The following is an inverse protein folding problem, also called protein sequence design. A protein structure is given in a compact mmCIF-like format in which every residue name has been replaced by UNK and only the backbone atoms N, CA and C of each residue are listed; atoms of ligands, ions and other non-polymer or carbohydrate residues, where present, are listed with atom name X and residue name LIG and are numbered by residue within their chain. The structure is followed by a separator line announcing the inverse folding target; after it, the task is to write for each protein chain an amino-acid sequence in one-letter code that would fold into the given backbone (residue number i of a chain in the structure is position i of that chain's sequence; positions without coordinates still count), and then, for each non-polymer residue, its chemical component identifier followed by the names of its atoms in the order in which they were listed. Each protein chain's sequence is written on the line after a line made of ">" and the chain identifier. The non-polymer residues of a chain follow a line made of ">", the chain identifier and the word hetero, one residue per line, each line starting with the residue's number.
data_IF_983502106022
#
_entry.id   IF_983502106022
#
_cell.length_a   1.000
_cell.length_b   1.000
_cell.length_c   1.000
_cell.angle_alpha   90.00
_cell.angle_beta   90.00
_cell.angle_gamma   90.00
#
_symmetry.space_group_name_H-M   'P 1'
#
loop_
_entity.id
_entity.type
_entity.pdbx_description
1 polymer ?
#
# COMPACT_ATOMS: atom_id res chain seq x y z
N UNK A 1 19.74 -8.47 5.97
CA UNK A 1 19.33 -8.55 4.64
C UNK A 1 19.14 -10.20 4.53
N UNK A 2 17.66 -10.58 4.88
CA UNK A 2 17.64 -11.43 5.38
C UNK A 2 16.22 -12.24 4.47
N UNK A 3 16.92 -13.53 3.77
CA UNK A 3 16.14 -14.47 3.05
C UNK A 3 14.85 -14.49 2.86
N UNK A 4 13.76 -13.54 3.65
CA UNK A 4 12.61 -13.85 3.89
C UNK A 4 11.78 -12.90 2.86
N UNK A 5 12.73 -11.79 2.74
CA UNK A 5 12.14 -11.00 1.95
C UNK A 5 12.41 -11.09 0.49
N UNK A 6 13.33 -11.95 0.14
CA UNK A 6 13.31 -12.59 -1.36
C UNK A 6 12.19 -13.43 -2.44
N UNK A 7 11.92 -14.70 -0.67
CA UNK A 7 11.03 -15.29 -0.94
C UNK A 7 9.69 -15.25 -1.23
N UNK A 8 9.72 -14.08 -0.80
CA UNK A 8 8.20 -12.90 -0.65
C UNK A 8 8.35 -12.19 -2.08
N UNK A 9 9.49 -11.52 -2.85
CA UNK A 9 8.96 -10.75 -3.91
C UNK A 9 9.33 -12.36 -5.17
N UNK A 10 9.60 -13.61 -4.96
CA UNK A 10 9.40 -14.30 -5.89
C UNK A 10 7.92 -15.18 -6.16
N UNK A 11 7.44 -14.96 -4.65
CA UNK A 11 5.80 -15.57 -4.80
C UNK A 11 5.18 -14.48 -5.61
N UNK A 12 5.22 -12.97 -5.13
CA UNK A 12 4.55 -11.74 -5.58
C UNK A 12 4.40 -11.65 -7.15
N UNK A 13 5.65 -12.03 -7.88
CA UNK A 13 5.66 -11.90 -8.96
C UNK A 13 4.63 -13.09 -9.80
N UNK A 14 4.71 -13.95 -9.44
CA UNK A 14 3.14 -15.17 -10.46
C UNK A 14 2.10 -14.47 -10.16
N UNK A 15 1.72 -13.57 -9.03
CA UNK A 15 0.42 -13.20 -8.46
C UNK A 15 0.07 -11.75 -9.07
N UNK A 16 0.90 -10.88 -9.66
CA UNK A 16 1.48 -10.21 -10.28
C UNK A 16 1.20 -10.22 -11.77
N UNK A 17 1.82 -11.16 -12.73
CA UNK A 17 1.30 -11.55 -14.01
C UNK A 17 -0.06 -11.91 -14.22
N UNK A 18 -0.73 -12.90 -12.87
CA UNK A 18 -1.89 -13.52 -13.27
C UNK A 18 -3.01 -12.66 -12.89
N UNK A 19 -3.34 -11.60 -12.21
CA UNK A 19 -3.73 -10.23 -11.83
C UNK A 19 -4.01 -9.31 -13.02
N UNK A 20 -2.58 -9.05 -13.64
CA UNK A 20 -2.64 -8.50 -15.27
C UNK A 20 -3.38 -9.24 -16.09
N UNK A 21 -3.22 -10.99 -16.33
CA UNK A 21 -4.03 -11.34 -17.01
C UNK A 21 -5.15 -11.71 -16.81
N UNK A 22 -6.21 -11.47 -15.87
CA UNK A 22 -7.33 -11.38 -16.04
C UNK A 22 -7.96 -10.20 -16.22
N UNK A 23 -7.38 -8.88 -15.89
CA UNK A 23 -7.90 -7.67 -16.29
C UNK A 23 -7.81 -7.52 -17.80
N UNK A 24 -6.93 -8.14 -18.43
CA UNK A 24 -6.94 -8.40 -19.57
C UNK A 24 -7.98 -9.08 -20.62
N UNK A 25 -8.35 -10.09 -19.67
CA UNK A 25 -9.45 -11.31 -20.03
C UNK A 25 -10.96 -10.63 -19.97
N UNK A 26 -11.17 -9.97 -18.44
CA UNK A 26 -12.48 -9.47 -18.29
C UNK A 26 -12.98 -8.39 -19.43
N UNK A 27 -11.70 -7.45 -19.50
CA UNK A 27 -12.06 -5.83 -20.41
C UNK A 27 -12.15 -4.94 -19.34
N UNK A 28 -12.01 -5.18 -17.89
CA UNK A 28 -12.20 -4.05 -16.82
C UNK A 28 -10.77 -3.75 -16.83
N UNK A 29 -10.92 -2.04 -17.02
CA UNK A 29 -9.32 -1.99 -16.77
C UNK A 29 -8.78 -1.92 -15.84
N UNK A 30 -7.51 -1.56 -15.67
CA UNK A 30 -6.36 -2.08 -14.57
C UNK A 30 -6.91 -0.67 -13.58
N UNK A 31 -7.58 -0.83 -12.26
CA UNK A 31 -7.15 0.10 -11.75
C UNK A 31 -6.09 0.60 -11.29
N UNK A 32 -5.93 2.30 -11.15
CA UNK A 32 -4.92 2.81 -11.47
C UNK A 32 -4.64 2.59 -9.95
N UNK A 33 -3.61 1.82 -10.01
CA UNK A 33 -2.73 1.38 -8.53
C UNK A 33 -2.42 2.82 -7.77
N UNK A 34 -2.18 3.88 -8.12
CA UNK A 34 -1.65 4.77 -7.54
C UNK A 34 -3.27 5.43 -6.48
N UNK A 35 -4.70 5.41 -7.41
CA UNK A 35 -6.20 5.59 -6.82
C UNK A 35 -6.05 4.87 -6.11
N UNK A 36 -5.89 2.94 -5.82
CA UNK A 36 -5.81 2.39 -5.02
C UNK A 36 -5.55 2.43 -3.81
N UNK A 37 -3.64 2.90 -3.70
CA UNK A 37 -3.16 3.09 -3.10
C UNK A 37 -3.93 4.41 -2.05
N UNK A 38 -4.33 5.41 -2.42
CA UNK A 38 -5.35 6.54 -2.17
C UNK A 38 -6.19 6.44 -1.48
N UNK A 39 -6.93 5.00 -1.80
CA UNK A 39 -8.59 3.91 -1.36
C UNK A 39 -7.89 3.79 -0.44
N UNK A 40 -6.61 2.90 -0.36
CA UNK A 40 -6.57 1.95 0.78
C UNK A 40 -5.86 2.19 2.51
N UNK A 41 -5.85 3.81 2.26
CA UNK A 41 -6.05 4.79 3.52
C UNK A 41 -6.88 5.21 4.12
N UNK A 42 -7.52 4.81 5.22
CA UNK A 42 -8.76 5.55 5.66
C UNK A 42 -8.63 7.15 6.03
N UNK A 43 -9.99 7.57 5.50
CA UNK A 43 -10.02 8.56 5.67
C UNK A 43 -9.73 9.60 7.12
N UNK A 44 -9.51 8.84 8.01
CA UNK A 44 -8.59 9.36 9.54
C UNK A 44 -7.40 9.49 8.82
N UNK A 45 -6.47 8.36 8.52
CA UNK A 45 -5.06 8.37 8.14
C UNK A 45 -4.94 10.23 7.39
N UNK A 46 -5.89 10.00 6.35
CA UNK A 46 -5.77 11.64 5.85
C UNK A 46 -5.58 12.33 6.07
N UNK A 47 -6.68 12.45 7.09
CA UNK A 47 -7.17 13.93 8.11
C UNK A 47 -5.37 14.15 8.91
N UNK A 48 -5.32 12.68 9.42
CA UNK A 48 -3.40 13.13 10.83
C UNK A 48 -2.17 13.61 9.62
N UNK A 49 -2.19 12.80 8.07
CA UNK A 49 -1.41 13.00 7.50
C UNK A 49 -1.60 14.81 6.89
N UNK A 50 -2.81 15.00 6.31
CA UNK A 50 -3.57 16.58 6.36
C UNK A 50 -2.93 17.68 7.66
N UNK A 51 -2.81 17.03 9.02
CA UNK A 51 -2.71 17.80 9.86
C UNK A 51 -1.19 18.24 10.35
N UNK A 52 -0.58 17.14 9.58
CA UNK A 52 0.86 17.21 9.84
C UNK A 52 1.59 16.47 11.22
N UNK A 53 0.76 15.18 11.38
CA UNK A 53 0.52 14.61 12.16
C UNK A 53 1.49 13.08 11.84
N UNK A 54 2.43 13.09 11.66
CA UNK A 54 3.06 11.91 10.34
C UNK A 54 2.77 10.29 11.72
N UNK A 55 3.40 10.83 13.16
CA UNK A 55 3.47 9.30 14.15
C UNK A 55 1.64 9.07 14.18
N UNK A 56 1.07 10.67 14.22
CA UNK A 56 -0.46 9.93 14.34
C UNK A 56 -1.11 8.64 12.69
N UNK A 57 -0.94 9.14 11.84
CA UNK A 57 -1.30 8.66 10.91
C UNK A 57 -0.47 7.87 10.70
N UNK A 58 0.78 7.51 10.86
CA UNK A 58 1.30 5.90 11.12
C UNK A 58 0.72 4.95 12.38
N UNK A 59 0.44 5.19 13.31
CA UNK A 59 -0.60 4.71 14.14
C UNK A 59 -1.39 3.96 14.13
N UNK A 60 -2.50 5.03 13.23
CA UNK A 60 -3.97 4.64 12.58
C UNK A 60 -3.87 3.74 11.71
N UNK A 61 -2.60 4.12 10.34
CA UNK A 61 -2.89 2.89 9.57
C UNK A 61 -2.23 1.72 10.29
N UNK A 62 -1.31 1.72 11.00
CA UNK A 62 -0.97 0.52 11.42
C UNK A 62 -2.01 -0.03 12.50
N UNK A 63 -2.77 0.37 12.90
CA UNK A 63 -4.15 0.26 13.94
C UNK A 63 -5.46 -0.66 12.76
N UNK A 64 -5.01 0.17 11.56
CA UNK A 64 -5.95 -0.24 10.91
C UNK A 64 -6.06 -1.34 9.53
N UNK A 65 -4.90 -1.34 9.55
CA UNK A 65 -4.35 -2.66 8.08
C UNK A 65 -3.29 -3.70 9.08
N UNK A 66 -3.04 -3.30 10.38
CA UNK A 66 -2.11 -4.64 11.07
C UNK A 66 -0.65 -4.99 10.14
N UNK A 67 -0.20 -3.94 9.85
CA UNK A 67 1.14 -4.10 8.79
C UNK A 67 2.84 -3.79 9.77
N UNK A 68 3.21 -3.91 9.38
CA UNK A 68 4.77 -3.67 10.34
C UNK A 68 4.78 -1.81 10.27
N UNK A 69 5.81 -1.66 11.04
CA UNK A 69 6.03 -0.22 11.19
C UNK A 69 6.79 0.15 10.06
N UNK A 70 7.75 -0.73 9.73
CA UNK A 70 8.10 -0.16 8.83
C UNK A 70 7.11 0.26 6.96
N UNK A 71 6.48 -0.75 6.99
CA UNK A 71 5.91 -0.67 5.72
C UNK A 71 4.55 0.63 5.95
N UNK A 72 4.39 0.91 7.49
CA UNK A 72 3.15 2.31 7.68
C UNK A 72 3.81 3.22 7.47
N UNK A 73 5.34 3.57 7.85
CA UNK A 73 6.29 4.45 7.65
C UNK A 73 6.05 5.09 5.79
N UNK A 74 6.50 3.69 5.47
CA UNK A 74 6.71 3.88 3.74
C UNK A 74 5.67 4.83 2.86
N UNK A 75 4.44 3.96 3.26
CA UNK A 75 3.01 4.64 3.37
C UNK A 75 2.91 5.53 3.20
N UNK A 76 2.88 6.21 4.63
CA UNK A 76 2.61 7.47 5.31
C UNK A 76 4.10 8.99 4.54
N UNK A 77 5.16 8.29 4.26
CA UNK A 77 6.03 9.43 3.88
C UNK A 77 6.04 9.37 2.30
N UNK A 78 5.38 8.46 1.72
CA UNK A 78 5.02 8.70 0.17
C UNK A 78 4.07 9.35 0.57
N UNK A 79 3.18 9.43 0.99
CA UNK A 79 1.91 10.83 0.77
C UNK A 79 2.32 12.09 1.34
N UNK A 80 3.41 12.34 1.92
CA UNK A 80 4.09 13.26 2.09
C UNK A 80 4.85 14.09 1.35
N UNK A 81 5.74 13.52 0.13
CA UNK A 81 6.60 13.44 -0.30
C UNK A 81 5.74 13.93 -2.09
N UNK A 82 4.64 13.47 -1.69
CA UNK A 82 3.69 13.83 -3.67
C UNK A 82 3.36 15.59 -3.40
#
# INVERSE_FOLDING_TARGET
>A
MTSNDSDIYDRLRPLDQLVRHLYKQTGVPMPDLAALATTEVSDRVRQLVAAGNKIGAMKAYRDETGVDLRTANQVIDSLYSG
#
